data_IF_076306931110
#
_entry.id   IF_076306931110
#
_cell.length_a   1.000
_cell.length_b   1.000
_cell.length_c   1.000
_cell.angle_alpha   90.00
_cell.angle_beta   90.00
_cell.angle_gamma   90.00
#
_symmetry.space_group_name_H-M   'P 1'
#
loop_
_entity.id
_entity.type
_entity.pdbx_description
1 polymer ?
#
# COMPACT_ATOMS: atom_id res chain seq x y z
N UNK A 1 -4.76 17.87 -16.42
CA UNK A 1 -5.00 17.93 -15.39
C UNK A 1 -5.19 19.32 -14.66
N UNK A 2 -6.55 19.91 -13.93
CA UNK A 2 -5.91 21.35 -13.28
C UNK A 2 -5.40 20.88 -11.94
N UNK A 3 -4.86 22.26 -11.78
CA UNK A 3 -3.84 22.03 -10.07
C UNK A 3 -4.66 21.51 -8.92
N UNK A 4 -6.39 20.94 -8.79
CA UNK A 4 -6.52 21.09 -8.16
C UNK A 4 -6.35 19.60 -7.87
N UNK A 5 -6.59 18.83 -9.16
CA UNK A 5 -6.85 17.21 -9.55
C UNK A 5 -5.36 16.45 -8.65
N UNK A 6 -4.38 17.35 -9.07
CA UNK A 6 -2.80 16.80 -8.84
C UNK A 6 -2.83 17.47 -7.65
N UNK A 7 -3.44 18.08 -7.10
CA UNK A 7 -3.27 18.52 -5.68
C UNK A 7 -3.65 17.38 -4.78
N UNK A 8 -4.97 17.02 -4.91
CA UNK A 8 -6.02 15.65 -4.61
C UNK A 8 -4.70 14.08 -4.90
N UNK A 9 -4.85 13.95 -5.88
CA UNK A 9 -4.43 12.80 -6.45
C UNK A 9 -2.64 12.62 -5.26
N UNK A 10 -2.12 14.04 -5.43
CA UNK A 10 -0.89 13.60 -4.76
C UNK A 10 -0.67 13.13 -3.44
N UNK A 11 -1.55 14.23 -2.51
CA UNK A 11 -1.86 14.09 -0.82
C UNK A 11 -2.56 12.53 -1.33
N UNK A 12 -3.01 11.75 -1.44
CA UNK A 12 -4.35 10.71 -1.45
C UNK A 12 -3.11 9.61 -1.11
N UNK A 13 -2.94 9.58 -2.84
CA UNK A 13 -1.76 8.72 -3.07
C UNK A 13 -0.34 8.36 -1.76
N UNK A 14 0.01 9.47 -1.76
CA UNK A 14 0.94 9.82 -1.03
C UNK A 14 0.47 9.64 0.73
N UNK A 15 -0.85 9.48 1.02
CA UNK A 15 -1.25 9.46 2.38
C UNK A 15 -1.08 7.62 2.21
N UNK A 16 -1.56 7.06 1.20
CA UNK A 16 -2.05 6.01 0.96
C UNK A 16 -0.49 4.95 1.26
N UNK A 17 0.50 5.35 0.32
CA UNK A 17 1.71 5.18 0.22
C UNK A 17 2.64 4.98 1.72
N UNK A 18 2.64 6.20 2.08
CA UNK A 18 3.07 6.31 3.61
C UNK A 18 2.26 5.20 4.93
N UNK A 19 1.16 5.40 4.81
CA UNK A 19 0.89 4.52 5.71
C UNK A 19 0.86 3.08 5.67
N UNK A 20 0.22 2.76 4.08
CA UNK A 20 1.43 1.16 3.63
C UNK A 20 2.95 0.73 4.02
N UNK A 21 3.55 2.15 3.77
CA UNK A 21 4.85 1.53 4.32
C UNK A 21 4.93 1.90 5.75
N UNK A 22 4.30 1.97 6.26
CA UNK A 22 3.98 2.12 7.99
C UNK A 22 4.01 0.75 8.51
N UNK A 23 2.58 0.09 8.05
CA UNK A 23 1.99 -0.87 8.48
C UNK A 23 3.05 -2.25 8.05
N UNK A 24 3.53 -2.28 6.69
CA UNK A 24 4.32 -3.20 6.41
C UNK A 24 5.65 -3.33 7.01
N UNK A 25 6.23 -2.07 7.85
CA UNK A 25 7.51 -2.31 8.51
C UNK A 25 7.14 -2.71 9.53
N UNK A 26 5.60 -2.72 10.08
CA UNK A 26 5.59 -3.84 11.51
C UNK A 26 5.28 -5.02 11.02
N UNK A 27 4.54 -5.41 9.77
CA UNK A 27 4.29 -6.83 9.33
C UNK A 27 5.76 -7.30 9.53
N UNK A 28 6.99 -6.58 8.86
CA UNK A 28 7.93 -7.79 8.96
C UNK A 28 9.27 -7.52 9.74
N UNK A 29 8.83 -6.02 11.13
CA UNK A 29 9.37 -6.87 12.28
C UNK A 29 8.56 -7.92 12.56
N UNK A 30 7.23 -7.95 13.10
CA UNK A 30 6.69 -8.99 13.51
C UNK A 30 6.93 -10.74 13.24
N UNK A 31 7.46 -10.51 11.94
CA UNK A 31 7.59 -11.64 11.20
C UNK A 31 9.33 -12.15 11.36
N UNK A 32 9.98 -11.08 11.62
CA UNK A 32 11.10 -11.53 11.89
C UNK A 32 10.89 -12.26 12.73
N UNK A 33 10.38 -11.47 14.30
CA UNK A 33 10.45 -11.77 15.77
C UNK A 33 10.05 -12.77 15.61
N UNK A 34 9.14 -13.79 15.05
CA UNK A 34 8.25 -14.94 14.97
C UNK A 34 9.42 -15.63 14.63
N UNK A 35 9.72 -15.65 13.48
CA UNK A 35 11.08 -16.91 12.62
C UNK A 35 12.33 -16.80 13.24
N UNK A 36 12.88 -15.51 13.55
CA UNK A 36 14.28 -15.46 13.86
C UNK A 36 14.86 -16.60 14.72
N UNK A 37 14.49 -17.68 15.48
CA UNK A 37 14.77 -18.90 16.22
C UNK A 37 15.10 -19.85 15.22
N UNK A 38 13.72 -19.91 14.42
CA UNK A 38 13.85 -20.86 12.88
C UNK A 38 15.01 -20.38 11.80
N UNK A 39 15.46 -19.63 11.57
CA UNK A 39 15.89 -18.85 10.53
C UNK A 39 17.87 -19.14 11.37
N UNK A 40 17.91 -18.87 12.78
CA UNK A 40 19.02 -19.26 13.67
C UNK A 40 19.35 -20.93 13.01
N UNK A 41 18.15 -21.34 13.62
CA UNK A 41 18.74 -22.98 13.79
C UNK A 41 18.62 -23.62 12.38
N UNK A 42 18.82 -22.75 11.48
CA UNK A 42 18.63 -23.64 10.24
C UNK A 42 19.59 -23.18 8.94
N UNK A 43 20.58 -21.70 9.81
CA UNK A 43 22.04 -21.75 9.36
C UNK A 43 21.66 -20.92 8.03
N UNK A 44 20.44 -19.89 8.21
CA UNK A 44 19.87 -19.60 7.07
C UNK A 44 20.34 -18.44 6.51
N UNK A 45 21.13 -17.88 5.23
CA UNK A 45 22.28 -16.79 4.49
C UNK A 45 20.91 -15.73 4.56
N UNK A 46 21.59 -14.46 5.31
CA UNK A 46 21.03 -13.29 5.67
C UNK A 46 20.36 -12.87 4.33
N UNK A 47 21.27 -12.92 3.17
CA UNK A 47 21.00 -12.83 1.83
C UNK A 47 19.66 -13.12 1.30
N UNK A 48 19.69 -14.67 1.62
CA UNK A 48 18.38 -15.42 1.07
C UNK A 48 17.34 -14.89 1.87
N UNK A 49 17.36 -14.86 3.39
CA UNK A 49 15.75 -13.97 4.23
C UNK A 49 15.47 -12.91 3.75
N UNK A 50 16.44 -11.74 3.37
CA UNK A 50 16.41 -10.43 2.67
C UNK A 50 15.98 -10.55 1.55
N UNK A 51 16.43 -11.25 0.22
CA UNK A 51 15.72 -11.20 -1.08
C UNK A 51 14.94 -12.06 -1.51
N UNK A 52 15.23 -13.56 -1.30
CA UNK A 52 14.22 -14.54 -1.41
C UNK A 52 12.76 -14.96 -0.26
N UNK A 53 12.65 -14.20 0.80
CA UNK A 53 11.93 -14.02 1.67
C UNK A 53 10.90 -13.00 1.71
N UNK A 54 11.54 -11.69 2.21
CA UNK A 54 11.03 -10.71 2.50
C UNK A 54 10.64 -9.65 1.05
N UNK A 55 11.19 -9.84 0.29
CA UNK A 55 11.17 -9.30 -1.17
C UNK A 55 9.89 -9.84 -1.97
N UNK A 56 9.38 -11.45 -1.63
CA UNK A 56 8.55 -12.02 -2.04
C UNK A 56 7.39 -11.40 -1.37
N UNK A 57 7.66 -11.61 0.22
CA UNK A 57 6.35 -11.60 1.32
C UNK A 57 5.55 -9.86 1.05
N UNK A 58 6.62 -9.05 0.79
CA UNK A 58 5.92 -7.79 0.91
C UNK A 58 4.79 -7.68 -0.01
N UNK A 59 5.10 -7.91 -1.53
CA UNK A 59 3.84 -7.65 -2.14
C UNK A 59 2.41 -9.04 -1.98
N UNK A 60 3.02 -9.40 -1.27
CA UNK A 60 1.68 -10.51 -0.77
C UNK A 60 0.75 -9.19 0.20
N UNK A 61 1.13 -9.02 1.25
CA UNK A 61 1.01 -7.81 2.25
C UNK A 61 0.82 -6.84 1.93
N UNK A 62 0.92 -5.76 0.75
CA UNK A 62 0.93 -5.10 -0.08
C UNK A 62 -0.45 -4.77 -0.57
N UNK A 63 -0.85 -6.58 -1.25
CA UNK A 63 -1.99 -6.32 -1.79
C UNK A 63 -2.98 -6.94 -0.87
N UNK A 64 -3.33 -7.83 0.05
CA UNK A 64 -3.88 -7.95 1.19
C UNK A 64 -4.24 -6.41 2.11
N UNK A 65 -3.57 -5.51 2.20
CA UNK A 65 -3.43 -4.55 2.96
C UNK A 65 -4.47 -3.55 2.15
N UNK A 66 -4.12 -3.31 0.81
CA UNK A 66 -4.68 -2.38 -0.16
C UNK A 66 -5.72 -1.73 -0.06
N UNK A 67 -7.33 -2.65 0.05
CA UNK A 67 -8.27 -2.63 0.15
C UNK A 67 -8.48 -1.45 1.70
N UNK A 68 -8.26 -2.04 2.75
CA UNK A 68 -8.04 -1.38 3.92
C UNK A 68 -7.32 0.14 3.87
N UNK A 69 -6.27 0.24 3.62
CA UNK A 69 -5.43 1.65 3.57
C UNK A 69 -5.76 2.54 2.62
N UNK A 70 -7.03 2.02 1.35
CA UNK A 70 -7.25 2.62 0.31
C UNK A 70 -8.83 3.67 1.37
N UNK A 71 -9.42 2.81 2.05
CA UNK A 71 -10.31 3.88 2.74
C UNK A 71 -9.78 4.59 3.42
N UNK A 72 -8.94 4.06 4.62
CA UNK A 72 -8.20 5.16 5.73
C UNK A 72 -7.31 6.35 4.79
N UNK A 73 -6.97 5.91 3.54
CA UNK A 73 -6.22 7.18 3.51
C UNK A 73 -7.23 7.59 2.41
N UNK A 74 -8.44 7.88 2.04
CA UNK A 74 -9.96 8.50 1.96
C UNK A 74 -10.09 8.93 2.75
N UNK A 75 -10.29 8.64 3.85
CA UNK A 75 -11.17 8.98 4.64
C UNK A 75 -9.70 10.30 5.73
N UNK A 76 -8.56 9.60 6.12
CA UNK A 76 -8.01 10.70 6.80
C UNK A 76 -7.90 12.03 5.87
N UNK A 77 -7.42 11.75 4.00
CA UNK A 77 -6.87 12.78 3.96
C UNK A 77 -8.53 13.87 3.45
N UNK A 78 -9.29 13.11 2.92
CA UNK A 78 -10.84 13.95 2.83
C UNK A 78 -11.02 14.66 4.33
N UNK A 79 -10.78 13.93 5.68
CA UNK A 79 -10.95 14.79 6.97
C UNK A 79 -10.01 15.90 7.05
N UNK A 80 -8.80 15.75 6.82
CA UNK A 80 -7.88 16.89 6.66
C UNK A 80 -7.99 17.93 5.91
N UNK A 81 -8.82 18.04 4.79
CA UNK A 81 -9.16 19.05 3.85
C UNK A 81 -10.27 19.30 4.20
N UNK A 82 -11.02 18.63 5.48
CA UNK A 82 -12.76 19.56 5.81
C UNK A 82 -12.16 20.25 6.78
N UNK A 83 -11.27 19.65 7.92
CA UNK A 83 -10.76 20.70 8.97
C UNK A 83 -9.72 21.70 8.44
N UNK A 84 -9.33 21.84 7.42
CA UNK A 84 -8.81 23.22 6.95
C UNK A 84 -9.38 23.76 5.88
N UNK A 85 -11.15 23.85 6.04
CA UNK A 85 -12.17 24.37 5.10
C UNK A 85 -11.70 24.27 3.64
N UNK A 86 -10.83 23.39 3.01
CA UNK A 86 -10.23 23.32 2.06
C UNK A 86 -11.93 23.05 1.06
N UNK A 87 -12.15 21.86 1.47
CA UNK A 87 -13.61 21.74 1.08
C UNK A 87 -14.58 22.37 0.74
N UNK A 88 -14.73 23.40 1.89
CA UNK A 88 -15.91 24.05 2.05
C UNK A 88 -15.25 25.63 0.64
N UNK A 89 -14.31 25.83 0.54
CA UNK A 89 -13.57 26.75 -0.33
C UNK A 89 -13.94 26.33 -1.53
N UNK A 90 -13.34 24.89 -2.22
CA UNK A 90 -13.92 24.82 -3.67
C UNK A 90 -14.86 24.30 -3.85
N UNK A 91 -15.95 23.56 -3.43
CA UNK A 91 -17.75 24.02 -3.48
C UNK A 91 -18.37 25.02 -3.59
N UNK A 92 -17.88 26.03 -2.68
CA UNK A 92 -18.37 27.88 -2.90
C UNK A 92 -17.79 28.48 -4.30
N UNK A 93 -17.02 27.86 -4.95
CA UNK A 93 -16.25 28.58 -5.67
C UNK A 93 -17.02 28.26 -7.18
N UNK A 94 -18.35 27.30 -7.01
CA UNK A 94 -18.81 27.05 -7.82
C UNK A 94 -18.56 25.23 -8.88
N UNK A 95 -17.43 24.90 -8.03
CA UNK A 95 -16.98 23.44 -8.33
C UNK A 95 -17.90 22.64 -7.68
N UNK A 96 -18.56 21.01 -8.53
CA UNK A 96 -19.72 20.21 -8.91
C UNK A 96 -19.13 19.70 -7.48
N UNK A 97 -19.91 18.73 -6.44
CA UNK A 97 -19.33 18.06 -6.02
C UNK A 97 -18.44 16.20 -6.49
N UNK A 98 -19.22 16.16 -7.69
CA UNK A 98 -18.67 14.77 -8.35
C UNK A 98 -17.24 15.71 -9.22
N UNK A 99 -17.38 16.53 -9.67
CA UNK A 99 -15.94 16.82 -10.02
C UNK A 99 -15.08 16.93 -8.85
N UNK A 100 -15.17 17.00 -7.81
CA UNK A 100 -13.92 16.51 -6.80
C UNK A 100 -13.98 15.67 -6.12
N UNK A 101 -14.82 14.31 -6.80
CA UNK A 101 -15.24 13.17 -6.10
C UNK A 101 -14.01 12.35 -7.82
N UNK A 102 -13.98 13.31 -8.93
CA UNK A 102 -12.90 12.33 -9.87
C UNK A 102 -11.36 12.37 -9.74
N UNK A 103 -10.88 12.69 -9.22
CA UNK A 103 -9.37 12.63 -8.86
C UNK A 103 -9.32 11.86 -7.72
N UNK A 104 -10.21 11.12 -7.14
CA UNK A 104 -10.34 10.31 -6.07
C UNK A 104 -10.51 9.20 -6.81
N UNK A 105 -11.13 8.66 -7.47
CA UNK A 105 -11.33 7.47 -8.59
C UNK A 105 -10.45 7.14 -9.57
N UNK A 106 -9.89 8.40 -9.70
CA UNK A 106 -8.91 8.09 -10.78
C UNK A 106 -7.66 7.99 -9.79
N UNK A 107 -7.19 8.09 -8.96
CA UNK A 107 -6.58 7.64 -7.69
C UNK A 107 -6.22 5.91 -7.42
N UNK A 108 -7.80 5.28 -7.01
CA UNK A 108 -8.51 4.03 -6.65
C UNK A 108 -7.97 3.67 -7.86
N UNK A 109 -8.69 4.06 -9.07
CA UNK A 109 -8.04 3.07 -10.44
C UNK A 109 -6.57 2.59 -10.83
N UNK A 110 -5.92 3.78 -10.10
CA UNK A 110 -4.06 3.20 -10.24
C UNK A 110 -3.97 2.43 -9.22
N UNK A 111 -4.47 2.19 -7.98
CA UNK A 111 -3.93 1.47 -6.80
C UNK A 111 -4.90 -0.25 -7.43
N UNK A 112 -6.20 0.26 -7.94
CA UNK A 112 -6.62 -1.35 -8.33
C UNK A 112 -5.65 -2.14 -9.41
N UNK A 113 -5.67 -0.91 -10.50
CA UNK A 113 -4.79 -1.59 -11.57
C UNK A 113 -3.26 -1.97 -10.84
N UNK A 114 -2.42 -1.17 -10.36
CA UNK A 114 -1.18 -2.18 -9.12
C UNK A 114 -1.66 -2.93 -8.27
N UNK A 115 -2.74 -3.33 -8.01
CA UNK A 115 -3.50 -4.46 -6.96
C UNK A 115 -3.48 -5.92 -7.96
N UNK A 116 -4.53 -5.37 -9.19
CA UNK A 116 -4.19 -6.37 -10.33
C UNK A 116 -2.98 -6.96 -10.80
N UNK A 117 -1.81 -6.18 -11.51
CA UNK A 117 -1.19 -6.32 -11.40
C UNK A 117 -0.07 -7.45 -10.96
N UNK A 118 -0.27 -6.66 -9.31
CA UNK A 118 0.49 -7.86 -8.49
C UNK A 118 -0.29 -9.05 -8.35
N UNK A 119 -1.53 -9.23 -7.98
CA UNK A 119 -2.23 -10.28 -8.39
C UNK A 119 -1.81 -11.14 -9.59
N UNK A 120 -2.47 -10.87 -10.08
CA UNK A 120 -2.10 -11.88 -11.54
C UNK A 120 -0.49 -11.98 -12.33
N UNK A 121 0.99 -11.35 -11.67
CA UNK A 121 2.18 -11.26 -11.81
C UNK A 121 2.98 -11.89 -11.12
N UNK A 122 2.95 -11.04 -9.63
CA UNK A 122 3.69 -10.98 -8.88
C UNK A 122 3.95 -12.07 -7.69
N UNK A 123 2.40 -11.76 -7.47
CA UNK A 123 2.05 -12.92 -6.21
C UNK A 123 2.00 -14.25 -6.50
N UNK A 124 1.93 -14.92 -7.24
CA UNK A 124 1.96 -16.13 -7.56
C UNK A 124 3.62 -16.26 -8.00
N UNK A 125 4.45 -16.27 -8.74
CA UNK A 125 5.78 -16.51 -8.24
C UNK A 125 6.87 -16.01 -6.96
N UNK A 126 6.17 -15.47 -6.24
CA UNK A 126 6.54 -14.43 -5.36
C UNK A 126 6.01 -16.00 -4.05
N UNK A 127 4.79 -15.91 -3.78
CA UNK A 127 4.52 -17.38 -3.30
C UNK A 127 5.27 -18.48 -3.53
N UNK A 128 5.80 -19.16 -4.65
CA UNK A 128 6.14 -20.45 -4.99
C UNK A 128 7.63 -20.32 -4.33
N UNK A 129 8.09 -19.07 -4.74
CA UNK A 129 9.85 -18.93 -4.27
C UNK A 129 10.00 -18.97 -2.57
N UNK A 130 8.54 -18.23 -2.13
CA UNK A 130 8.29 -18.53 -0.93
C UNK A 130 8.42 -19.70 0.13
N UNK A 131 7.75 -20.38 -0.55
CA UNK A 131 7.21 -21.87 -0.28
C UNK A 131 8.65 -23.09 -0.14
N UNK A 132 9.26 -22.30 -1.69
CA UNK A 132 10.22 -23.37 -2.10
C UNK A 132 11.70 -22.68 -0.92
N UNK A 133 11.41 -21.66 -0.05
CA UNK A 133 12.46 -20.99 0.54
C UNK A 133 11.98 -22.11 2.38
N UNK A 134 10.54 -21.54 2.41
CA UNK A 134 10.28 -22.56 3.72
C UNK A 134 10.34 -24.31 3.99
N UNK A 135 10.58 -24.56 2.50
CA UNK A 135 10.53 -26.19 3.01
C UNK A 135 12.41 -26.77 2.32
N UNK A 136 12.96 -25.69 2.56
CA UNK A 136 14.62 -26.09 2.48
C UNK A 136 15.35 -25.52 3.39
N UNK A 137 14.61 -23.97 4.35
CA UNK A 137 15.02 -23.41 5.80
C UNK A 137 13.32 -23.72 6.24
#
# INVERSE_FOLDING_TARGET
MKLLDRYIIRKFLGTFFFSMGLIILIVVVFDISEKIDDFIGKEAPLKAIVFDYYFNFIPFFLNLFSPLFTFIAVIFFTSQMATRTEIVAILSSGVSYTRLLFPYLLSATVIAALSLYLNNFVIPHATKKQIEFEDIY
#
